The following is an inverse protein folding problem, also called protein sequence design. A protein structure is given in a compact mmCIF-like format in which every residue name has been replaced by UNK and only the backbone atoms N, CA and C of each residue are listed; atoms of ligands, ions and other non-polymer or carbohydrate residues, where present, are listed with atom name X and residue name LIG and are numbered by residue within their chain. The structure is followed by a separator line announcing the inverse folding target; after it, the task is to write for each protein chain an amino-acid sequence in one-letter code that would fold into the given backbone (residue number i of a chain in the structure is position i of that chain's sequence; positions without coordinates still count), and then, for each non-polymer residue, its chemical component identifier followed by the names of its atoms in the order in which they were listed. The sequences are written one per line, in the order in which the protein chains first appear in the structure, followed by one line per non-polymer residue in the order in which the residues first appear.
data_IF_750248893216
#
_entry.id   IF_750248893216
#
_cell.length_a   1.000
_cell.length_b   1.000
_cell.length_c   1.000
_cell.angle_alpha   90.00
_cell.angle_beta   90.00
_cell.angle_gamma   90.00
#
_symmetry.space_group_name_H-M   'P 1'
#
loop_
_entity.id
_entity.type
_entity.pdbx_description
1 polymer ?
#
# COMPACT_ATOMS: atom_id res chain seq x y z
N UNK A 1 -0.41 12.98 4.17
CA UNK A 1 -0.59 12.40 5.72
C UNK A 1 1.19 12.12 6.35
N UNK A 2 1.76 13.44 7.06
CA UNK A 2 2.98 13.05 7.86
C UNK A 2 2.66 12.65 9.06
N UNK A 3 2.63 11.77 9.80
CA UNK A 3 2.76 11.10 10.93
C UNK A 3 4.39 10.53 10.97
N UNK A 4 4.97 11.44 11.87
CA UNK A 4 6.68 11.30 12.35
C UNK A 4 6.57 9.58 12.76
N UNK A 5 7.09 8.99 12.15
CA UNK A 5 7.35 7.65 12.17
C UNK A 5 8.29 7.15 11.33
N UNK A 6 9.22 5.84 11.63
CA UNK A 6 10.18 5.56 10.63
C UNK A 6 9.26 4.29 9.69
N UNK A 7 9.03 4.29 8.29
CA UNK A 7 8.30 4.25 7.64
C UNK A 7 9.19 2.47 7.57
N UNK A 8 8.22 1.60 8.13
CA UNK A 8 9.23 -0.07 7.97
C UNK A 8 8.36 -0.89 6.89
N UNK A 9 7.19 -0.42 6.16
CA UNK A 9 7.21 -1.04 4.85
C UNK A 9 6.13 -0.44 4.27
N UNK A 10 6.12 0.36 3.51
CA UNK A 10 5.33 1.54 2.60
C UNK A 10 4.53 0.26 1.28
N UNK A 11 3.26 0.89 1.28
CA UNK A 11 2.33 0.71 -0.41
C UNK A 11 2.22 2.15 -0.96
N UNK A 12 2.36 1.90 -2.10
CA UNK A 12 1.92 3.03 -3.33
C UNK A 12 0.92 2.23 -3.74
N UNK A 13 -0.03 3.44 -4.07
CA UNK A 13 -1.22 3.02 -4.94
C UNK A 13 -0.93 3.17 -6.14
N UNK A 14 -1.25 1.92 -7.45
CA UNK A 14 -1.14 2.46 -8.64
C UNK A 14 -2.10 3.00 -9.35
N UNK A 15 -2.90 3.86 -8.89
CA UNK A 15 -3.68 4.79 -9.35
C UNK A 15 -3.50 6.22 -9.41
N UNK A 16 -3.01 6.64 -8.36
CA UNK A 16 -2.56 7.86 -7.71
C UNK A 16 -1.32 8.19 -7.78
N UNK A 17 -0.70 7.40 -7.20
CA UNK A 17 0.80 7.21 -6.74
C UNK A 17 1.00 7.69 -5.58
N UNK A 18 0.00 7.96 -4.50
CA UNK A 18 -0.36 7.84 -3.52
C UNK A 18 0.56 7.35 -2.35
N UNK A 19 1.45 7.01 -1.61
CA UNK A 19 2.03 6.17 -0.70
C UNK A 19 1.23 6.32 0.96
N UNK A 20 1.16 5.14 1.37
CA UNK A 20 0.67 4.86 2.72
C UNK A 20 1.20 3.79 3.53
N UNK A 21 1.50 4.39 5.13
CA UNK A 21 1.81 2.66 5.47
C UNK A 21 1.03 1.32 5.22
N UNK A 22 1.63 0.35 5.44
CA UNK A 22 1.04 -0.95 5.20
C UNK A 22 0.24 -1.37 6.36
N UNK A 23 -0.29 -2.10 6.36
CA UNK A 23 -1.32 -3.01 7.08
C UNK A 23 -0.88 -3.14 8.48
N UNK A 24 0.60 -3.42 8.28
CA UNK A 24 1.41 -4.28 9.79
C UNK A 24 1.31 -2.36 10.61
N UNK A 25 1.20 -1.87 9.85
CA UNK A 25 1.61 -0.12 10.68
C UNK A 25 0.38 -0.01 11.57
N UNK A 26 0.27 0.48 12.67
CA UNK A 26 -0.62 0.94 13.29
C UNK A 26 -1.40 1.87 13.06
N UNK A 27 -1.49 2.50 12.01
CA UNK A 27 -2.59 3.60 10.97
C UNK A 27 -2.98 3.12 9.86
N UNK A 28 -2.24 2.29 9.33
CA UNK A 28 -3.33 1.19 8.09
C UNK A 28 -3.59 2.64 7.06
N UNK A 29 -2.59 3.36 6.61
CA UNK A 29 -2.84 4.18 5.91
C UNK A 29 -3.37 3.42 4.00
N UNK A 30 -2.65 2.71 4.03
CA UNK A 30 -2.97 2.55 2.33
C UNK A 30 -4.32 1.95 2.33
N UNK A 31 -4.50 0.69 3.69
CA UNK A 31 -6.10 0.07 3.17
C UNK A 31 -6.94 1.43 3.39
N UNK A 32 -6.95 2.25 4.41
CA UNK A 32 -8.15 3.58 4.52
C UNK A 32 -8.08 4.40 3.11
N UNK A 33 -7.31 4.56 2.35
CA UNK A 33 -6.98 5.06 1.33
C UNK A 33 -7.67 4.41 -0.24
N UNK A 34 -7.16 2.44 0.27
CA UNK A 34 -7.79 2.07 -0.72
C UNK A 34 -9.59 2.05 -0.70
N UNK A 35 -10.22 2.10 0.54
CA UNK A 35 -11.74 1.73 1.00
C UNK A 35 -11.62 3.21 0.79
N UNK A 36 -11.58 4.32 1.00
CA UNK A 36 -12.14 5.55 0.50
C UNK A 36 -12.30 5.99 -0.66
N UNK A 37 -11.13 5.58 -1.37
CA UNK A 37 -11.17 6.31 -3.11
C UNK A 37 -11.84 5.31 -4.07
N UNK A 38 -11.93 3.62 -3.54
CA UNK A 38 -11.93 2.41 -4.66
C UNK A 38 -10.84 2.40 -5.04
N UNK A 39 -9.78 2.35 -4.96
CA UNK A 39 -8.41 1.91 -5.64
C UNK A 39 -7.89 0.98 -4.26
N UNK A 40 -8.49 -0.66 -5.44
CA UNK A 40 -8.03 -1.90 -4.50
C UNK A 40 -6.49 -2.09 -4.45
N UNK A 41 -5.71 -1.81 -5.53
CA UNK A 41 -4.49 -1.88 -5.90
C UNK A 41 -3.59 -0.86 -5.60
N UNK A 42 -2.16 -1.50 -4.43
CA UNK A 42 -1.20 -1.02 -4.51
C UNK A 42 0.14 -1.67 -4.51
N UNK A 43 0.99 -0.91 -5.04
CA UNK A 43 2.83 -1.97 -4.87
C UNK A 43 3.30 -1.55 -3.57
N UNK A 44 4.60 -1.91 -3.59
CA UNK A 44 5.72 -2.58 -2.22
C UNK A 44 6.09 -1.55 -2.83
N UNK A 45 6.47 -0.40 -1.76
CA UNK A 45 7.40 0.73 -2.20
C UNK A 45 9.23 0.38 -1.62
N UNK A 46 8.99 -0.99 -0.86
CA UNK A 46 10.07 -1.31 -0.73
C UNK A 46 11.38 -1.65 -1.58
N UNK A 47 12.54 -1.21 -1.41
CA UNK A 47 13.82 -1.96 -2.33
C UNK A 47 13.76 -3.17 -2.21
N UNK A 48 13.46 -3.63 -3.98
CA UNK A 48 14.20 -5.13 -4.17
C UNK A 48 12.69 -6.03 -3.53
N UNK A 49 11.28 -5.52 -3.63
CA UNK A 49 10.17 -6.29 -3.33
C UNK A 49 9.17 -5.85 -4.58
N UNK A 50 9.10 -6.44 -5.79
CA UNK A 50 8.48 -6.41 -7.05
C UNK A 50 6.85 -7.01 -6.71
N UNK A 51 6.36 -6.48 -5.66
CA UNK A 51 5.25 -7.07 -5.18
C UNK A 51 3.80 -6.03 -5.10
N UNK A 52 2.56 -6.45 -6.12
CA UNK A 52 1.43 -5.72 -5.46
C UNK A 52 -0.13 -6.89 -4.73
N UNK A 53 -0.54 -5.85 -3.99
CA UNK A 53 -1.56 -6.39 -3.24
C UNK A 53 -3.20 -5.88 -3.77
N UNK A 54 -4.04 -6.45 -3.95
CA UNK A 54 -5.31 -6.24 -4.06
C UNK A 54 -5.98 -6.44 -2.71
N UNK A 55 -6.80 -5.47 -2.23
CA UNK A 55 -7.47 -5.26 -1.05
C UNK A 55 -8.74 -5.50 -0.97
N UNK A 56 -9.68 -5.91 -2.25
CA UNK A 56 -10.70 -6.68 -2.29
C UNK A 56 -10.53 -8.09 -2.32
N UNK A 57 -9.71 -8.41 -3.34
CA UNK A 57 -9.10 -9.67 -3.47
C UNK A 57 -8.56 -10.70 -2.19
N UNK A 58 -8.13 -9.92 -1.70
CA UNK A 58 -6.66 -10.18 -0.90
C UNK A 58 -5.89 -10.97 -0.89
N UNK A 59 -5.26 -11.08 -2.44
CA UNK A 59 -4.30 -11.34 -2.91
C UNK A 59 -3.05 -10.48 -3.05
N UNK A 60 -1.97 -10.86 -3.37
CA UNK A 60 -0.34 -10.71 -3.57
C UNK A 60 0.04 -11.43 -4.78
N UNK A 61 0.85 -10.43 -5.35
CA UNK A 61 0.95 -11.13 -6.76
C UNK A 61 2.32 -10.30 -7.76
N UNK A 62 2.95 -10.83 -8.66
CA UNK A 62 4.18 -10.20 -9.05
C UNK A 62 3.73 -9.92 -10.29
N UNK A 63 4.28 -8.80 -10.62
CA UNK A 63 3.81 -8.34 -12.46
C UNK A 63 5.58 -8.95 -13.00
N UNK A 64 5.69 -9.73 -14.28
CA UNK A 64 6.67 -10.39 -15.01
C UNK A 64 6.90 -9.04 -15.85
#
# INVERSE_FOLDING_TARGET
MRIGGTWVHSRQCLSRGQTGCCDSSPNRHARAHAAETAHPVVHSAQRGEDRNWCYVDEVGFLIE
#
